data_IF_545035942965
#
_entry.id   IF_545035942965
#
_cell.length_a   1.000
_cell.length_b   1.000
_cell.length_c   1.000
_cell.angle_alpha   90.00
_cell.angle_beta   90.00
_cell.angle_gamma   90.00
#
_symmetry.space_group_name_H-M   'P 1'
#
loop_
_entity.id
_entity.type
_entity.pdbx_description
1 polymer ?
#
# COMPACT_ATOMS: atom_id res chain seq x y z
N UNK A 1 4.80 -13.44 1.54
CA UNK A 1 4.67 -12.38 2.27
C UNK A 1 3.71 -12.63 2.84
N UNK A 2 3.73 -11.70 4.30
CA UNK A 2 1.86 -11.44 4.81
C UNK A 2 2.08 -10.59 5.86
N UNK A 3 1.69 -9.25 5.99
CA UNK A 3 1.73 -7.85 6.83
C UNK A 3 -0.06 -7.99 7.28
N UNK A 4 0.07 -7.28 8.65
CA UNK A 4 -1.19 -7.55 9.04
C UNK A 4 -1.06 -5.75 10.02
N UNK A 5 -1.59 -5.27 9.42
CA UNK A 5 -1.88 -3.51 10.06
C UNK A 5 -3.25 -3.19 11.01
N UNK A 6 -3.14 -2.80 11.80
CA UNK A 6 -4.34 -2.29 12.77
C UNK A 6 -4.13 -0.82 13.46
N UNK A 7 -5.06 0.12 12.86
CA UNK A 7 -5.52 1.55 12.70
C UNK A 7 -6.48 2.00 13.63
N UNK A 8 -6.44 3.19 14.37
CA UNK A 8 -8.09 3.54 14.84
C UNK A 8 -8.73 4.03 13.60
N UNK A 9 -10.19 4.28 13.70
CA UNK A 9 -10.80 4.35 12.49
C UNK A 9 -10.98 5.72 11.84
N UNK A 10 -10.23 5.88 10.72
CA UNK A 10 -10.65 7.12 9.76
C UNK A 10 -11.08 6.42 7.98
N UNK A 11 -11.51 7.75 7.34
CA UNK A 11 -12.15 7.16 6.41
C UNK A 11 -10.42 7.09 5.32
N UNK A 12 -10.94 5.87 4.47
CA UNK A 12 -9.68 5.38 3.41
C UNK A 12 -10.09 6.20 1.95
N UNK A 13 -9.27 6.30 1.27
CA UNK A 13 -9.01 6.18 -0.12
C UNK A 13 -7.66 5.62 -0.18
N UNK A 14 -7.69 4.47 -0.97
CA UNK A 14 -6.54 3.55 -1.06
C UNK A 14 -5.88 4.28 -2.35
N UNK A 15 -4.36 4.66 -2.59
CA UNK A 15 -3.24 4.61 -3.47
C UNK A 15 -2.57 4.02 -3.38
N UNK A 16 -1.97 2.80 -4.35
CA UNK A 16 -0.86 2.28 -4.06
C UNK A 16 0.21 2.64 -5.01
N UNK A 17 1.63 2.83 -4.55
CA UNK A 17 2.69 2.75 -4.89
C UNK A 17 4.03 2.15 -4.96
N UNK A 18 4.39 1.48 -5.84
CA UNK A 18 5.67 0.63 -5.87
C UNK A 18 6.95 1.80 -6.31
N UNK A 19 7.60 2.27 -5.80
CA UNK A 19 9.29 2.57 -6.33
C UNK A 19 10.26 2.13 -6.21
N UNK A 20 10.44 1.74 -7.86
CA UNK A 20 11.81 1.30 -8.26
C UNK A 20 12.69 1.97 -8.44
N UNK A 21 14.29 1.96 -8.04
CA UNK A 21 15.40 2.95 -8.61
C UNK A 21 15.86 2.91 -9.57
N UNK A 22 15.75 3.84 -10.41
CA UNK A 22 16.08 3.95 -12.01
C UNK A 22 17.56 3.95 -12.46
N UNK A 23 18.29 3.37 -13.75
CA UNK A 23 19.15 3.84 -14.07
C UNK A 23 19.49 4.91 -14.59
N UNK A 24 20.93 5.58 -15.10
CA UNK A 24 20.89 7.26 -15.10
C UNK A 24 20.63 7.66 -16.49
N UNK A 25 19.73 8.57 -16.93
CA UNK A 25 18.85 9.36 -18.17
C UNK A 25 20.10 9.36 -18.94
N UNK A 26 19.44 8.21 -20.35
CA UNK A 26 19.90 8.71 -21.49
C UNK A 26 18.59 9.47 -22.12
N UNK A 27 18.21 10.75 -22.36
CA UNK A 27 17.71 11.40 -23.00
C UNK A 27 16.58 10.22 -24.25
N UNK A 28 15.02 10.25 -23.88
CA UNK A 28 14.21 9.41 -24.55
C UNK A 28 13.26 10.61 -25.26
N UNK A 29 13.17 10.23 -26.27
CA UNK A 29 11.75 11.26 -26.87
C UNK A 29 10.65 11.58 -26.34
N UNK A 30 9.96 12.50 -25.69
CA UNK A 30 8.71 12.22 -24.48
C UNK A 30 7.44 11.38 -25.88
N UNK A 31 7.33 10.57 -25.70
CA UNK A 31 5.94 10.37 -26.31
C UNK A 31 5.08 11.16 -25.38
N UNK A 32 3.67 11.44 -25.99
CA UNK A 32 2.85 11.94 -25.35
C UNK A 32 1.85 11.42 -24.94
N UNK A 33 2.25 11.63 -22.94
CA UNK A 33 1.39 10.86 -22.04
C UNK A 33 -0.03 11.10 -22.85
N UNK A 34 -0.29 9.62 -22.64
CA UNK A 34 -2.16 9.35 -22.92
C UNK A 34 -2.20 9.37 -21.01
N UNK A 35 -2.96 9.96 -20.30
CA UNK A 35 -3.26 10.27 -18.89
C UNK A 35 -4.18 9.13 -19.23
N UNK A 36 -3.76 7.31 -19.32
CA UNK A 36 -4.74 6.64 -18.47
C UNK A 36 -5.32 6.92 -17.24
N UNK A 37 -6.87 6.96 -17.39
CA UNK A 37 -7.26 7.34 -16.11
C UNK A 37 -7.30 6.07 -15.51
N UNK A 38 -6.69 6.04 -14.27
CA UNK A 38 -7.04 4.82 -13.32
C UNK A 38 -8.20 4.41 -12.75
N UNK A 39 -8.95 3.62 -13.28
CA UNK A 39 -10.25 3.21 -12.73
C UNK A 39 -10.29 3.42 -11.74
N UNK A 40 -11.48 4.11 -10.85
CA UNK A 40 -11.81 4.50 -9.68
C UNK A 40 -12.48 3.13 -9.08
N UNK A 41 -11.69 2.09 -8.46
CA UNK A 41 -12.01 0.94 -7.74
C UNK A 41 -12.87 1.79 -6.71
N UNK A 42 -14.60 1.13 -6.47
CA UNK A 42 -15.29 1.03 -5.51
C UNK A 42 -14.91 -0.14 -4.29
N UNK A 43 -14.27 -0.14 -3.18
CA UNK A 43 -14.80 -1.25 -2.33
C UNK A 43 -15.97 -0.95 -1.47
N UNK A 44 -16.91 -1.97 -0.74
CA UNK A 44 -17.44 -1.60 0.41
C UNK A 44 -16.79 -2.49 1.68
N UNK A 45 -16.01 -1.64 2.74
CA UNK A 45 -15.52 -1.96 3.58
C UNK A 45 -16.44 -2.40 4.37
N UNK A 46 -16.58 -3.67 5.10
CA UNK A 46 -17.11 -4.18 5.94
C UNK A 46 -16.89 -4.01 7.40
N UNK A 47 -18.06 -3.74 8.42
CA UNK A 47 -17.52 -3.55 9.43
C UNK A 47 -17.48 -5.02 10.56
N UNK A 48 -16.75 -5.41 11.00
CA UNK A 48 -16.90 -6.99 11.53
C UNK A 48 -16.36 -6.81 13.28
N UNK A 49 -16.64 -8.08 14.00
CA UNK A 49 -16.37 -7.79 15.24
C UNK A 49 -15.58 -9.12 14.99
N UNK A 50 -14.32 -8.72 15.22
CA UNK A 50 -13.07 -10.25 15.78
C UNK A 50 -11.94 -9.91 16.03
N UNK A 51 -11.27 -10.41 16.97
CA UNK A 51 -10.48 -10.85 17.38
C UNK A 51 -8.97 -11.30 16.43
N UNK A 52 -8.37 -9.84 16.11
CA UNK A 52 -7.29 -10.00 15.29
C UNK A 52 -5.91 -10.24 15.75
N UNK A 53 -4.81 -11.19 15.55
CA UNK A 53 -4.02 -11.11 16.11
C UNK A 53 -2.80 -10.37 15.17
N UNK A 54 -2.24 -9.70 15.16
CA UNK A 54 -1.27 -8.66 14.64
C UNK A 54 0.15 -9.07 14.43
N UNK A 55 0.07 -11.10 13.39
CA UNK A 55 1.20 -11.69 13.88
C UNK A 55 2.22 -11.80 12.56
N UNK A 56 1.54 -11.44 11.30
CA UNK A 56 1.59 -11.35 10.20
C UNK A 56 1.20 -12.55 9.46
N UNK A 57 0.16 -13.26 10.04
CA UNK A 57 -0.38 -14.09 9.50
C UNK A 57 -1.82 -13.95 9.19
N UNK A 58 -2.66 -14.19 8.50
CA UNK A 58 -4.24 -13.98 7.91
C UNK A 58 -4.89 -14.88 7.90
N UNK A 59 -4.58 -15.59 8.90
CA UNK A 59 -5.58 -16.98 9.51
C UNK A 59 -6.05 -17.32 10.08
N UNK A 60 -6.75 -16.11 10.67
CA UNK A 60 -7.85 -16.01 11.81
C UNK A 60 -9.37 -16.32 10.15
N UNK A 61 -10.90 -16.98 10.72
CA UNK A 61 -11.58 -16.83 9.66
C UNK A 61 -12.26 -15.64 9.57
N UNK A 62 -12.06 -14.36 10.33
CA UNK A 62 -12.13 -12.91 9.46
C UNK A 62 -12.03 -12.82 8.01
N UNK A 63 -10.82 -13.12 7.88
CA UNK A 63 -10.40 -13.13 6.75
C UNK A 63 -10.62 -14.24 5.73
N UNK A 64 -11.12 -15.07 6.03
CA UNK A 64 -11.72 -15.60 4.80
C UNK A 64 -13.12 -15.24 4.54
N UNK A 65 -13.97 -14.80 5.18
CA UNK A 65 -15.25 -13.75 4.72
C UNK A 65 -15.16 -12.53 4.47
N UNK A 66 -13.66 -11.79 4.52
CA UNK A 66 -13.67 -10.77 3.10
C UNK A 66 -13.20 -11.16 1.85
N UNK A 67 -13.98 -10.29 0.96
CA UNK A 67 -13.74 -10.46 -0.40
C UNK A 67 -12.47 -9.92 -0.58
N UNK A 68 -11.07 -10.55 -0.87
CA UNK A 68 -9.87 -9.97 -1.64
C UNK A 68 -9.73 -9.10 -3.18
N UNK A 69 -9.34 -7.84 -2.63
CA UNK A 69 -8.78 -7.00 -3.76
C UNK A 69 -7.86 -7.46 -4.66
N UNK A 70 -8.07 -7.88 -5.58
CA UNK A 70 -7.10 -8.23 -6.90
C UNK A 70 -6.63 -7.76 -7.97
N UNK A 71 -7.13 -6.43 -7.86
CA UNK A 71 -7.22 -5.77 -9.16
C UNK A 71 -6.17 -4.33 -9.16
N UNK A 72 -4.91 -4.65 -9.14
CA UNK A 72 -3.75 -4.09 -8.87
C UNK A 72 -3.23 -3.88 -10.38
N UNK A 73 -2.33 -2.72 -10.45
CA UNK A 73 -1.62 -2.26 -11.79
C UNK A 73 -0.12 -2.04 -11.34
N UNK A 74 0.43 -2.08 -12.31
CA UNK A 74 1.89 -1.69 -12.32
C UNK A 74 1.80 0.05 -12.76
N UNK A 75 2.93 0.81 -11.73
CA UNK A 75 2.97 2.12 -11.74
C UNK A 75 4.54 1.98 -12.55
N UNK A 76 5.42 1.31 -12.46
CA UNK A 76 6.37 0.98 -13.11
C UNK A 76 7.13 -0.23 -12.98
N UNK A 77 7.67 -0.95 -14.54
CA UNK A 77 8.27 0.20 -15.58
C UNK A 77 6.87 0.46 -16.62
N UNK A 78 5.73 -0.17 -16.11
CA UNK A 78 4.95 -0.31 -17.45
C UNK A 78 3.37 -0.05 -16.56
N UNK A 79 3.13 0.92 -16.56
CA UNK A 79 2.28 1.83 -15.92
C UNK A 79 0.66 1.28 -16.47
N UNK A 80 -0.15 1.37 -15.86
CA UNK A 80 -1.18 0.43 -15.95
C UNK A 80 -1.64 -1.03 -16.33
N UNK A 81 -0.42 -1.24 -16.91
CA UNK A 81 0.04 -2.90 -16.98
C UNK A 81 -0.75 -3.58 -15.60
N UNK A 82 -1.54 -5.05 -16.05
CA UNK A 82 -1.29 -6.14 -14.46
C UNK A 82 -0.18 -6.14 -14.22
N UNK A 83 -0.18 -6.30 -12.38
CA UNK A 83 0.91 -6.72 -11.72
C UNK A 83 1.55 -7.98 -12.18
N UNK A 84 3.32 -8.09 -12.17
CA UNK A 84 4.03 -9.67 -12.61
C UNK A 84 3.66 -10.33 -11.59
N UNK A 85 3.68 -10.04 -10.33
CA UNK A 85 3.28 -10.87 -9.18
C UNK A 85 1.82 -11.43 -8.61
N UNK A 86 1.06 -12.29 -8.24
CA UNK A 86 -0.30 -12.16 -7.49
C UNK A 86 -0.39 -10.99 -6.50
N UNK A 87 -1.42 -10.43 -5.73
CA UNK A 87 -1.10 -9.28 -4.98
C UNK A 87 -2.26 -9.90 -4.31
N UNK A 88 -2.89 -9.46 -3.19
CA UNK A 88 -4.28 -9.68 -2.31
C UNK A 88 -4.25 -8.88 -1.37
N UNK A 89 -5.08 -7.90 -1.27
CA UNK A 89 -5.24 -7.06 0.21
C UNK A 89 -7.04 -7.63 0.12
N UNK A 90 -7.13 -7.41 1.65
CA UNK A 90 -8.21 -7.56 2.24
C UNK A 90 -8.21 -6.55 3.49
N UNK A 91 -9.33 -5.39 3.63
CA UNK A 91 -9.72 -4.54 4.48
C UNK A 91 -11.29 -5.08 4.85
N UNK A 92 -11.23 -4.60 6.06
CA UNK A 92 -12.49 -4.32 7.00
C UNK A 92 -12.17 -3.30 8.26
N UNK A 93 -13.31 -3.00 9.63
CA UNK A 93 -13.38 -2.14 10.38
C UNK A 93 -14.22 -3.15 11.20
N UNK A 94 -13.48 -2.07 12.87
CA UNK A 94 -14.32 -2.60 14.06
C UNK A 94 -14.59 -1.05 14.49
N UNK A 95 -15.22 -1.30 16.03
CA UNK A 95 -15.34 0.09 16.65
C UNK A 95 -13.90 1.38 16.56
N UNK A 96 -12.96 0.69 16.48
CA UNK A 96 -11.53 0.97 17.26
C UNK A 96 -10.64 1.12 16.04
N UNK A 97 -10.40 0.24 15.08
CA UNK A 97 -9.58 -0.22 13.79
C UNK A 97 -9.85 -0.31 12.75
N UNK A 98 -8.70 -0.23 12.15
CA UNK A 98 -9.12 -0.55 10.42
C UNK A 98 -7.95 -1.95 10.03
N UNK A 99 -8.39 -2.74 9.94
CA UNK A 99 -7.27 -4.00 9.47
C UNK A 99 -7.46 -4.05 8.01
N UNK A 100 -6.19 -3.85 7.77
CA UNK A 100 -5.03 -4.10 6.42
C UNK A 100 -4.54 -6.09 6.36
N UNK A 101 -4.60 -6.55 6.00
CA UNK A 101 -3.88 -7.58 5.53
C UNK A 101 -3.79 -8.01 3.67
N UNK A 102 -2.04 -8.21 3.70
CA UNK A 102 -1.35 -8.33 2.18
C UNK A 102 -1.40 -9.22 2.05
N UNK A 103 -1.74 -10.22 0.92
CA UNK A 103 -0.38 -11.48 0.48
C UNK A 103 0.03 -11.38 -0.93
N UNK A 104 1.45 -11.69 -0.83
CA UNK A 104 2.18 -11.63 -2.29
C UNK A 104 2.23 -12.48 -2.47
N UNK A 105 2.42 -13.05 -3.20
CA UNK A 105 2.92 -14.53 -3.81
C UNK A 105 4.16 -14.26 -4.70
N UNK A 106 5.78 -14.31 -4.53
CA UNK A 106 6.64 -14.18 -5.05
C UNK A 106 7.69 -15.48 -4.68
N UNK A 107 8.51 -15.08 -5.67
CA UNK A 107 9.73 -15.96 -5.48
C UNK A 107 11.08 -15.70 -3.96
N UNK A 108 10.89 -16.63 -2.44
CA UNK A 108 11.56 -15.90 -1.49
C UNK A 108 12.73 -15.58 -1.45
N UNK A 109 13.38 -15.99 -2.89
CA UNK A 109 14.83 -15.36 -3.18
C UNK A 109 15.05 -14.19 -3.77
N UNK A 110 13.77 -13.50 -4.14
CA UNK A 110 13.56 -11.81 -4.75
C UNK A 110 13.34 -10.86 -3.94
N UNK A 111 12.89 -10.95 -2.19
CA UNK A 111 12.44 -10.49 -1.73
C UNK A 111 13.64 -9.95 -1.25
N UNK A 112 13.59 -8.63 -1.31
CA UNK A 112 14.29 -7.60 -0.74
C UNK A 112 14.20 -7.21 0.56
N UNK A 113 14.65 -7.70 1.97
CA UNK A 113 14.25 -7.11 3.33
C UNK A 113 15.44 -6.90 3.90
N UNK A 114 15.64 -5.55 4.69
CA UNK A 114 16.72 -5.55 5.55
C UNK A 114 15.94 -5.05 6.97
N UNK A 115 16.47 -5.26 7.81
CA UNK A 115 16.14 -5.10 9.34
C UNK A 115 16.87 -3.55 9.54
N UNK A 116 15.67 -2.51 10.02
CA UNK A 116 16.44 -1.31 10.55
C UNK A 116 15.17 -0.83 11.36
N UNK A 117 15.28 0.24 12.46
CA UNK A 117 15.09 1.00 13.09
C UNK A 117 13.73 1.85 12.35
N UNK A 118 12.29 2.16 13.08
CA UNK A 118 11.06 2.60 12.87
C UNK A 118 11.94 3.96 12.23
N UNK A 119 11.36 4.57 10.82
CA UNK A 119 11.20 5.25 10.17
C UNK A 119 12.53 5.37 9.22
N UNK A 120 13.29 4.28 9.45
CA UNK A 120 14.35 4.31 8.57
C UNK A 120 14.60 3.39 6.71
N UNK A 121 14.67 4.30 5.99
CA UNK A 121 14.76 3.65 4.04
C UNK A 121 15.73 2.74 4.37
N UNK A 122 15.29 1.41 3.89
CA UNK A 122 16.03 0.09 3.87
C UNK A 122 16.00 0.05 2.14
N UNK A 123 15.72 0.43 1.03
CA UNK A 123 14.98 -0.21 0.28
C UNK A 123 15.11 -1.46 -0.16
N UNK A 124 14.23 -1.86 0.59
CA UNK A 124 13.28 -2.97 0.60
C UNK A 124 11.90 -2.97 0.24
N UNK A 125 11.61 -4.64 0.00
CA UNK A 125 9.80 -4.31 -0.66
C UNK A 125 9.39 -4.20 0.73
N UNK A 126 8.17 -3.20 0.04
CA UNK A 126 6.83 -2.91 1.35
C UNK A 126 5.60 -3.06 0.81
N UNK A 127 4.63 -3.00 1.92
CA UNK A 127 3.20 -2.75 0.88
C UNK A 127 3.09 -1.06 1.71
N UNK A 128 2.89 -0.70 1.02
CA UNK A 128 1.98 0.95 1.73
C UNK A 128 0.89 1.45 1.08
N UNK A 129 0.30 1.92 1.97
CA UNK A 129 -0.96 2.45 2.12
C UNK A 129 -1.28 4.24 1.98
N UNK A 130 -1.98 4.65 1.77
CA UNK A 130 -3.02 6.05 2.25
C UNK A 130 -3.97 6.12 2.20
N UNK A 131 -4.69 6.97 3.31
CA UNK A 131 -5.80 7.21 3.73
C UNK A 131 -5.99 8.54 4.10
N UNK A 132 -6.79 8.87 2.99
CA UNK A 132 -7.10 10.87 2.79
C UNK A 132 -8.58 10.79 3.88
N UNK A 133 -8.60 11.09 4.81
CA UNK A 133 -9.37 11.22 6.10
C UNK A 133 -10.04 12.66 5.68
N UNK A 134 -9.92 13.42 5.05
CA UNK A 134 -10.60 15.05 4.78
C UNK A 134 -11.48 14.89 3.47
N UNK A 135 -11.02 13.90 2.23
CA UNK A 135 -11.91 13.67 0.82
C UNK A 135 -11.30 14.73 0.12
N UNK A 136 -9.92 15.52 0.16
CA UNK A 136 -9.68 16.93 -0.51
C UNK A 136 -8.98 16.32 -1.42
N UNK A 137 -7.94 14.88 -1.52
CA UNK A 137 -7.20 14.48 -2.49
C UNK A 137 -5.77 15.32 -2.49
N UNK A 138 -5.82 16.01 -1.18
CA UNK A 138 -4.24 16.75 -1.02
C UNK A 138 -3.48 17.14 0.07
N UNK A 139 -4.27 15.80 1.26
CA UNK A 139 -3.53 15.47 2.31
C UNK A 139 -4.49 13.91 2.91
N UNK A 140 -3.28 13.47 3.52
CA UNK A 140 -3.43 12.07 3.93
C UNK A 140 -2.35 11.87 4.80
N UNK A 141 -2.93 10.52 5.18
CA UNK A 141 -1.56 9.54 6.52
C UNK A 141 -1.11 8.69 5.75
N UNK A 142 0.25 8.31 5.15
CA UNK A 142 0.80 7.16 4.07
C UNK A 142 1.20 6.44 6.07
N UNK A 143 1.24 5.21 5.05
CA UNK A 143 1.64 3.71 6.03
C UNK A 143 2.38 3.25 5.32
N UNK A 144 3.52 2.25 6.04
CA UNK A 144 4.16 1.51 5.00
C UNK A 144 4.65 0.30 6.17
N UNK A 145 5.01 -0.58 5.62
CA UNK A 145 5.80 -1.97 6.18
C UNK A 145 6.60 -2.31 4.95
N UNK A 146 7.86 -2.70 5.50
CA UNK A 146 8.51 -3.53 4.38
C UNK A 146 8.74 -4.86 5.01
N UNK A 147 9.66 -5.67 4.15
CA UNK A 147 9.77 -7.37 4.44
C UNK A 147 10.57 -7.30 5.58
N UNK A 148 11.58 -6.41 5.51
CA UNK A 148 11.72 -6.68 7.00
C UNK A 148 11.20 -6.35 8.46
N UNK A 149 10.06 -6.09 8.07
CA UNK A 149 8.70 -5.42 9.43
C UNK A 149 9.50 -4.36 10.09
N UNK A 150 10.48 -3.08 8.99
CA UNK A 150 10.35 -1.48 9.29
C UNK A 150 8.89 -1.11 9.05
N UNK A 151 8.65 -0.56 9.98
CA UNK A 151 7.08 0.43 9.65
C UNK A 151 7.75 1.95 9.61
N UNK A 152 6.55 2.43 8.54
CA UNK A 152 6.53 3.86 8.48
C UNK A 152 5.63 4.31 8.45
N UNK A 153 5.67 5.68 9.12
CA UNK A 153 4.01 6.69 9.11
C UNK A 153 4.27 7.99 8.75
N UNK A 154 3.26 8.61 8.48
CA UNK A 154 3.94 10.16 7.95
C UNK A 154 2.15 11.09 7.40
N UNK A 155 2.50 11.81 6.99
CA UNK A 155 1.51 12.65 5.89
C UNK A 155 2.12 12.91 4.55
N UNK A 156 1.18 12.89 3.98
CA UNK A 156 1.20 13.38 2.61
C UNK A 156 0.26 14.92 2.35
N UNK A 157 1.26 15.83 2.35
CA UNK A 157 0.81 17.10 1.76
C UNK A 157 1.31 17.69 0.36
N UNK A 158 -0.03 17.62 -0.29
CA UNK A 158 0.13 18.24 -1.95
C UNK A 158 -0.47 19.82 -2.07
N UNK A 159 0.26 20.70 -1.36
CA UNK A 159 -0.03 22.04 -1.35
C UNK A 159 0.33 22.60 -1.94
N UNK A 160 1.36 22.06 -3.68
CA UNK A 160 1.79 23.07 -4.42
C UNK A 160 1.82 21.74 -5.89
N UNK A 161 1.14 20.35 -5.77
CA UNK A 161 1.41 19.49 -6.74
C UNK A 161 2.63 18.67 -6.59
N UNK A 162 3.58 19.13 -5.36
CA UNK A 162 4.78 18.68 -5.66
C UNK A 162 4.98 17.72 -4.22
N UNK A 163 3.92 16.70 -4.43
CA UNK A 163 3.62 15.63 -2.85
C UNK A 163 5.05 15.43 -2.54
N UNK A 164 4.79 16.16 -1.27
CA UNK A 164 5.69 15.75 0.05
C UNK A 164 5.15 14.70 0.83
N UNK A 165 6.66 13.74 0.79
CA UNK A 165 6.02 12.42 2.32
C UNK A 165 7.07 13.24 3.38
N UNK A 166 6.25 13.96 4.65
CA UNK A 166 6.96 13.92 5.79
C UNK A 166 7.32 13.02 6.48
N UNK A 167 7.95 11.85 6.93
CA UNK A 167 8.33 11.25 8.38
C UNK A 167 7.94 11.75 9.77
N UNK A 168 6.83 11.22 10.69
CA UNK A 168 7.13 11.54 11.81
C UNK A 168 7.98 11.27 12.88
#
# INVERSE_FOLDING_TARGET
MRFLFRFPVAVILLCLTVTAQAPPRGQRPAAPAATASIPAYKLNIRKMHATVKVDGKLDEEVWREIEPITQFTQTTPDEGQPVSQRTEARIFYDDKNIYLGFKFWDDPKGIHHRMAAHDTPTGSDSADFLIDTFRDRRTGYWFSISAGGVQFDGTVNDVNGNGGFESR
#
